data_IF_052519282832
#
_entry.id   IF_052519282832
#
_cell.length_a   1.000
_cell.length_b   1.000
_cell.length_c   1.000
_cell.angle_alpha   90.00
_cell.angle_beta   90.00
_cell.angle_gamma   90.00
#
_symmetry.space_group_name_H-M   'P 1'
#
loop_
_entity.id
_entity.type
_entity.pdbx_description
1 polymer ?
#
# COMPACT_ATOMS: atom_id res chain seq x y z
N UNK A 1 20.06 11.19 5.40
CA UNK A 1 18.34 10.97 6.02
C UNK A 1 17.65 10.66 5.19
N UNK A 2 17.05 9.83 4.81
CA UNK A 2 15.54 9.66 3.20
C UNK A 2 14.15 9.71 4.61
N UNK A 3 14.38 9.99 5.35
CA UNK A 3 12.90 9.90 6.30
C UNK A 3 13.05 8.71 7.04
N UNK A 4 13.90 7.77 6.72
CA UNK A 4 13.32 6.61 7.55
C UNK A 4 13.08 6.63 9.01
N UNK A 5 13.14 7.60 9.66
CA UNK A 5 13.22 7.72 10.97
C UNK A 5 12.00 8.15 11.65
N UNK A 6 11.62 9.07 10.39
CA UNK A 6 9.78 9.60 10.72
C UNK A 6 8.74 8.80 10.14
N UNK A 7 9.21 7.83 9.82
CA UNK A 7 8.24 6.63 9.77
C UNK A 7 7.70 6.21 10.85
N UNK A 8 6.39 5.49 10.98
CA UNK A 8 5.55 5.03 12.04
C UNK A 8 5.73 3.53 12.16
N UNK A 9 6.19 3.00 11.02
CA UNK A 9 6.68 1.35 10.55
C UNK A 9 7.06 1.43 9.28
N UNK A 10 8.37 0.30 9.09
CA UNK A 10 8.78 0.39 8.15
C UNK A 10 8.53 -1.29 7.43
N UNK A 11 8.19 -1.70 6.27
CA UNK A 11 8.67 -3.19 6.17
C UNK A 11 10.48 -3.26 5.56
N UNK A 12 10.38 -4.57 6.20
CA UNK A 12 12.03 -4.34 6.11
C UNK A 12 11.90 -6.24 5.16
N UNK A 13 13.20 -6.53 4.69
CA UNK A 13 13.40 -7.71 3.93
C UNK A 13 14.84 -8.33 4.86
N UNK A 14 14.74 -8.99 4.76
CA UNK A 14 16.14 -10.14 5.72
C UNK A 14 16.78 -10.38 4.24
N UNK A 15 17.63 -10.34 3.56
CA UNK A 15 17.83 -10.73 2.46
C UNK A 15 19.01 -12.02 2.32
N UNK A 16 19.32 -12.47 3.51
CA UNK A 16 20.28 -13.72 3.95
C UNK A 16 18.97 -14.76 4.02
N UNK A 17 17.76 -14.35 4.22
CA UNK A 17 16.33 -15.49 3.84
C UNK A 17 15.77 -15.54 2.62
N UNK A 18 15.85 -14.07 2.32
CA UNK A 18 15.09 -14.01 1.11
C UNK A 18 15.73 -14.69 -0.25
N UNK A 19 14.60 -15.63 -0.61
CA UNK A 19 14.52 -17.14 -1.61
C UNK A 19 14.48 -16.16 -2.86
N UNK A 20 13.85 -14.91 -2.85
CA UNK A 20 13.29 -14.11 -4.43
C UNK A 20 12.72 -15.08 -4.99
N UNK A 21 11.17 -15.18 -4.37
CA UNK A 21 10.12 -16.00 -4.63
C UNK A 21 9.09 -15.26 -5.44
N UNK A 22 9.29 -13.76 -5.06
CA UNK A 22 8.03 -12.91 -5.40
C UNK A 22 6.65 -13.15 -4.41
N UNK A 23 6.54 -13.94 -3.57
CA UNK A 23 5.13 -14.39 -2.88
C UNK A 23 4.53 -13.31 -2.42
N UNK A 24 5.77 -12.03 -1.34
CA UNK A 24 5.21 -10.91 -1.21
C UNK A 24 4.47 -10.44 -2.09
N UNK A 25 4.51 -9.83 -3.29
CA UNK A 25 4.16 -8.78 -4.11
C UNK A 25 2.88 -9.37 -4.59
N UNK A 26 2.67 -10.83 -4.72
CA UNK A 26 2.40 -11.52 -5.22
C UNK A 26 0.51 -11.87 -4.12
N UNK A 27 0.82 -12.14 -2.62
CA UNK A 27 -0.12 -12.11 -1.54
C UNK A 27 -0.48 -10.86 -1.75
N UNK A 28 0.20 -9.70 -1.59
CA UNK A 28 -0.04 -8.25 -1.97
C UNK A 28 -1.33 -8.17 -2.68
N UNK A 29 -1.02 -8.22 -4.13
CA UNK A 29 -1.61 -8.49 -5.26
C UNK A 29 -3.16 -9.35 -5.41
N UNK A 30 -2.97 -10.25 -4.88
CA UNK A 30 -4.21 -11.09 -4.59
C UNK A 30 -5.63 -10.50 -3.74
N UNK A 31 -4.83 -10.01 -2.75
CA UNK A 31 -5.94 -8.73 -2.00
C UNK A 31 -6.33 -7.70 -2.68
N UNK A 32 -5.83 -6.85 -2.93
CA UNK A 32 -5.69 -5.26 -3.91
C UNK A 32 -5.69 -5.36 -5.23
N UNK A 33 -6.97 -6.29 -5.98
CA UNK A 33 -7.12 -6.44 -7.21
C UNK A 33 -6.52 -6.24 -8.30
N UNK A 34 -5.31 -7.19 -8.01
CA UNK A 34 -4.46 -7.69 -8.78
C UNK A 34 -3.30 -6.37 -8.84
N UNK A 35 -3.51 -5.62 -7.96
CA UNK A 35 -1.72 -4.43 -7.80
C UNK A 35 -1.54 -5.09 -6.37
N UNK A 36 0.08 -4.95 -6.52
CA UNK A 36 0.92 -5.07 -5.42
C UNK A 36 1.01 -3.60 -4.90
N UNK A 37 0.79 -3.36 -3.51
CA UNK A 37 0.79 -2.41 -3.05
C UNK A 37 2.29 -2.17 -2.23
N UNK A 38 2.99 -2.86 -2.57
CA UNK A 38 4.79 -3.01 -2.28
C UNK A 38 5.29 -3.27 -3.44
N UNK A 39 6.57 -2.48 -3.42
CA UNK A 39 7.59 -2.48 -4.47
C UNK A 39 8.68 -3.17 -3.96
N UNK A 40 9.55 -4.94 -4.10
CA UNK A 40 10.50 -5.33 -3.46
C UNK A 40 11.80 -4.29 -3.89
N UNK A 41 12.05 -3.99 -4.94
CA UNK A 41 13.04 -2.33 -4.90
C UNK A 41 12.65 -1.90 -4.25
N UNK A 42 14.47 -1.26 -3.30
CA UNK A 42 14.17 0.13 -2.29
C UNK A 42 15.67 0.05 -1.87
N UNK A 43 16.22 0.96 -1.25
CA UNK A 43 17.31 1.11 -0.24
C UNK A 43 17.56 -0.34 -0.14
N UNK A 44 18.88 -0.77 -0.01
CA UNK A 44 19.50 -2.01 0.54
C UNK A 44 20.21 -1.14 2.02
N UNK A 45 20.61 -1.75 2.87
CA UNK A 45 22.05 -1.56 3.86
C UNK A 45 22.53 -3.29 3.56
N UNK A 46 23.63 -2.98 2.95
CA UNK A 46 24.81 -4.13 3.49
C UNK A 46 25.80 -4.11 3.77
N UNK A 47 25.84 -4.00 5.46
CA UNK A 47 26.87 -4.51 6.25
C UNK A 47 27.49 -5.65 6.68
N UNK A 48 28.47 -5.90 7.72
CA UNK A 48 28.54 -7.19 7.87
C UNK A 48 28.07 -7.82 9.00
N UNK A 49 27.26 -7.11 9.23
CA UNK A 49 26.47 -7.47 10.22
C UNK A 49 24.73 -7.71 10.08
N UNK A 50 24.27 -7.31 8.89
CA UNK A 50 22.87 -6.72 8.57
C UNK A 50 22.71 -6.34 6.82
N UNK A 51 22.01 -7.72 6.41
CA UNK A 51 21.55 -7.23 5.02
C UNK A 51 20.59 -7.68 4.98
N UNK A 52 20.33 -6.30 4.74
CA UNK A 52 18.25 -6.12 4.70
C UNK A 52 17.79 -4.78 3.45
N UNK A 53 16.87 -5.16 2.91
CA UNK A 53 16.35 -4.32 1.53
C UNK A 53 14.97 -3.64 2.21
N UNK A 54 14.96 -2.74 2.15
CA UNK A 54 13.53 -1.57 2.06
C UNK A 54 12.95 -1.39 1.42
N UNK A 55 11.76 -2.60 0.95
CA UNK A 55 10.53 -2.48 0.37
C UNK A 55 9.90 -1.22 0.01
N UNK A 56 9.89 -0.37 -1.04
CA UNK A 56 8.87 0.40 -1.30
C UNK A 56 7.46 0.21 -1.07
N UNK A 57 6.98 0.82 0.14
CA UNK A 57 5.68 1.01 0.38
C UNK A 57 4.84 2.11 1.21
N UNK A 58 3.76 2.15 1.78
CA UNK A 58 3.03 3.22 2.22
C UNK A 58 3.71 3.15 3.65
N UNK A 59 4.62 4.85 3.94
CA UNK A 59 5.24 4.81 5.45
C UNK A 59 4.49 5.55 6.54
N UNK A 60 3.22 5.60 6.33
CA UNK A 60 1.95 6.15 7.34
C UNK A 60 2.81 7.23 7.97
N UNK A 61 3.28 8.36 7.05
CA UNK A 61 3.86 9.32 7.83
C UNK A 61 3.24 10.28 8.67
N UNK A 62 3.93 10.38 9.79
CA UNK A 62 3.63 11.06 10.67
C UNK A 62 3.05 12.67 10.13
N UNK A 63 3.30 13.39 9.45
CA UNK A 63 2.99 14.92 8.76
C UNK A 63 3.09 14.22 7.37
N UNK A 64 1.44 13.54 7.01
CA UNK A 64 1.82 12.86 5.33
C UNK A 64 0.86 14.03 4.54
N UNK A 65 1.97 14.53 3.75
CA UNK A 65 1.61 15.43 2.61
C UNK A 65 0.59 14.92 1.23
N UNK A 66 0.56 13.73 1.45
CA UNK A 66 -0.74 12.98 0.56
C UNK A 66 -2.25 13.30 1.19
N UNK A 67 -2.50 13.27 2.66
CA UNK A 67 -3.56 13.66 3.56
C UNK A 67 -3.57 15.28 3.47
N UNK A 68 -2.78 16.17 3.78
CA UNK A 68 -2.82 17.45 3.92
C UNK A 68 -3.43 18.08 2.61
N UNK A 69 -2.85 17.57 1.44
CA UNK A 69 -2.72 17.63 0.02
C UNK A 69 -4.25 17.50 -0.72
N UNK A 70 -5.11 16.36 0.12
CA UNK A 70 -6.18 15.56 -0.39
C UNK A 70 -7.49 16.74 -0.69
N UNK A 71 -8.03 17.61 -1.41
CA UNK A 71 -8.80 18.72 -1.58
C UNK A 71 -9.96 18.12 -1.90
N UNK A 72 -10.28 16.64 -1.55
CA UNK A 72 -12.37 15.95 -1.99
C UNK A 72 -12.00 15.02 -0.52
N UNK A 73 -11.60 15.13 0.33
CA UNK A 73 -11.16 14.80 1.90
C UNK A 73 -11.37 12.70 1.66
N UNK A 74 -10.89 12.06 0.52
CA UNK A 74 -10.15 10.91 0.14
C UNK A 74 -9.82 10.40 1.18
N UNK A 75 -8.93 11.33 2.30
CA UNK A 75 -7.69 10.52 3.04
C UNK A 75 -7.87 10.23 4.53
N UNK A 76 -7.59 9.75 5.68
CA UNK A 76 -8.13 9.63 6.94
C UNK A 76 -6.93 9.63 7.68
N UNK A 77 -6.54 9.73 8.56
CA UNK A 77 -5.83 8.98 9.52
C UNK A 77 -6.97 8.30 10.55
N UNK A 78 -6.55 6.89 11.00
CA UNK A 78 -7.42 6.31 11.27
C UNK A 78 -6.67 6.64 12.89
N UNK A 79 -7.67 6.57 13.92
CA UNK A 79 -7.57 6.10 15.22
C UNK A 79 -5.75 5.22 15.66
N UNK A 80 -5.21 4.21 15.20
CA UNK A 80 -4.21 3.26 15.41
C UNK A 80 -3.30 4.17 14.33
N UNK A 81 -3.09 5.04 13.78
CA UNK A 81 -2.37 6.28 13.48
C UNK A 81 -2.11 5.98 12.07
N UNK A 82 -2.38 4.72 10.85
CA UNK A 82 -2.76 4.24 9.22
C UNK A 82 -3.57 5.57 8.70
N UNK A 83 -2.65 5.83 8.03
CA UNK A 83 -3.32 6.60 6.20
C UNK A 83 -4.44 5.76 5.46
N UNK A 84 -5.91 5.89 5.47
CA UNK A 84 -6.60 5.62 4.59
C UNK A 84 -6.98 6.07 3.50
N UNK A 85 -7.20 5.28 2.61
CA UNK A 85 -8.26 5.97 1.10
C UNK A 85 -9.74 5.65 1.65
N UNK A 86 -10.28 6.41 1.62
CA UNK A 86 -11.73 6.56 1.13
C UNK A 86 -12.16 6.33 -0.36
N UNK A 87 -12.15 4.86 -0.83
CA UNK A 87 -12.60 4.90 -1.98
C UNK A 87 -13.83 5.48 -2.61
N UNK A 88 -15.04 5.73 -1.64
CA UNK A 88 -15.82 6.39 -2.30
C UNK A 88 -16.42 7.46 -2.55
N UNK A 89 -15.10 8.40 -1.90
CA UNK A 89 -14.72 10.14 -2.15
C UNK A 89 -13.94 10.52 -2.86
N UNK A 90 -12.82 9.37 -3.58
CA UNK A 90 -11.83 9.17 -4.03
C UNK A 90 -11.97 10.02 -5.58
N UNK A 91 -11.47 10.69 -6.39
CA UNK A 91 -12.22 11.10 -7.65
C UNK A 91 -11.01 10.66 -8.36
N UNK A 92 -9.68 9.84 -8.05
CA UNK A 92 -8.88 9.77 -9.05
C UNK A 92 -7.55 10.81 -9.54
N UNK A 93 -7.71 12.00 -8.88
CA UNK A 93 -6.76 13.27 -9.70
C UNK A 93 -5.96 13.53 -9.30
N UNK A 94 -5.09 11.69 -8.65
CA UNK A 94 -3.40 11.52 -8.87
C UNK A 94 -2.78 12.56 -7.85
N UNK A 95 -3.52 13.68 -7.19
CA UNK A 95 -2.82 14.80 -6.14
C UNK A 95 -2.07 13.88 -5.04
N UNK A 96 -2.43 13.05 -3.97
CA UNK A 96 -1.99 12.52 -3.24
C UNK A 96 -0.68 11.86 -3.53
N UNK A 97 -0.65 10.90 -5.09
CA UNK A 97 0.18 10.00 -5.29
C UNK A 97 1.71 11.06 -5.74
N UNK A 98 1.39 12.73 -6.63
CA UNK A 98 2.33 13.53 -6.68
C UNK A 98 2.92 14.38 -5.33
N UNK A 99 2.02 14.01 -4.54
CA UNK A 99 2.45 14.92 -3.18
C UNK A 99 3.53 13.83 -2.51
N UNK A 100 3.41 12.31 -2.84
CA UNK A 100 3.72 11.33 -1.89
C UNK A 100 5.64 11.45 -2.40
N UNK A 101 6.19 11.42 -1.04
CA UNK A 101 8.13 11.76 -1.34
C UNK A 101 8.37 10.19 -1.58
N UNK A 102 7.66 9.74 -1.43
CA UNK A 102 8.39 8.09 -1.78
C UNK A 102 7.85 7.42 -2.75
N UNK A 103 7.08 7.57 -3.39
CA UNK A 103 6.28 7.32 -4.77
C UNK A 103 5.51 6.02 -4.45
N UNK A 104 4.28 6.21 -3.24
CA UNK A 104 3.91 4.78 -2.84
C UNK A 104 2.71 4.54 -2.76
N UNK A 105 1.82 5.45 -3.69
CA UNK A 105 0.47 5.93 -4.04
C UNK A 105 0.42 5.26 -5.52
N UNK A 106 -0.64 4.53 -5.89
CA UNK A 106 -0.62 3.94 -7.43
C UNK A 106 -1.61 4.38 -7.64
N UNK A 107 -2.17 4.60 -8.58
CA UNK A 107 -2.85 5.06 -9.58
C UNK A 107 -3.86 3.76 -10.41
N UNK A 108 -4.66 3.30 -10.21
CA UNK A 108 -5.15 2.21 -10.46
C UNK A 108 -6.57 2.67 -10.85
N UNK A 109 -7.20 1.82 -12.20
CA UNK A 109 -8.31 1.82 -12.67
C UNK A 109 -9.25 1.41 -11.76
N UNK A 110 -10.68 1.62 -11.19
CA UNK A 110 -11.36 1.39 -10.65
C UNK A 110 -12.68 0.14 -11.46
N UNK A 111 -12.26 -0.78 -10.91
CA UNK A 111 -13.22 -1.86 -11.56
C UNK A 111 -14.39 -0.98 -11.90
N UNK A 112 -14.84 -1.68 -13.24
CA UNK A 112 -15.88 -1.33 -13.99
C UNK A 112 -16.76 -2.18 -13.81
N UNK A 113 -18.47 -1.47 -13.05
CA UNK A 113 -19.25 -2.55 -13.25
C UNK A 113 -19.42 -3.78 -13.85
N UNK A 114 -18.99 -4.78 -13.11
CA UNK A 114 -18.82 -6.12 -14.03
C UNK A 114 -19.87 -6.81 -14.32
N UNK A 115 -19.59 -6.33 -15.65
CA UNK A 115 -20.46 -7.30 -16.66
C UNK A 115 -20.73 -8.50 -16.19
N UNK A 116 -21.88 -8.97 -15.51
CA UNK A 116 -22.17 -9.67 -15.65
C UNK A 116 -21.73 -11.09 -16.63
N UNK A 117 -21.34 -11.89 -16.17
CA UNK A 117 -20.83 -13.10 -17.25
C UNK A 117 -21.53 -13.52 -18.04
N UNK A 118 -21.71 -14.64 -18.94
CA UNK A 118 -22.42 -15.48 -19.41
C UNK A 118 -23.17 -16.45 -18.66
N UNK A 119 -22.34 -16.89 -17.38
CA UNK A 119 -22.58 -17.88 -16.85
C UNK A 119 -23.87 -17.07 -15.45
N UNK A 120 -23.24 -15.98 -15.37
CA UNK A 120 -23.72 -15.46 -14.13
C UNK A 120 -25.60 -15.01 -14.79
N UNK A 121 -25.32 -14.75 -15.77
CA UNK A 121 -26.76 -14.68 -16.38
C UNK A 121 -27.36 -15.73 -16.44
N UNK A 122 -26.69 -16.75 -16.63
CA UNK A 122 -27.17 -18.56 -16.97
C UNK A 122 -27.47 -19.19 -15.44
N UNK A 123 -27.21 -18.58 -14.40
CA UNK A 123 -27.20 -19.01 -12.91
C UNK A 123 -27.89 -17.71 -12.48
N UNK A 124 -28.41 -17.13 -12.84
CA UNK A 124 -29.56 -15.72 -12.39
C UNK A 124 -28.93 -15.08 -11.26
N UNK A 125 -27.38 -15.05 -11.11
CA UNK A 125 -26.88 -13.98 -10.09
C UNK A 125 -26.41 -12.60 -10.65
N UNK A 126 -27.13 -11.88 -10.36
CA UNK A 126 -26.75 -10.37 -10.50
C UNK A 126 -25.72 -10.06 -10.04
N UNK A 127 -24.56 -9.24 -10.67
CA UNK A 127 -23.59 -8.92 -10.20
C UNK A 127 -23.64 -7.09 -8.93
N UNK A 128 -22.90 -7.59 -7.96
CA UNK A 128 -23.07 -6.70 -7.04
C UNK A 128 -23.59 -5.26 -7.45
N UNK A 129 -23.74 -4.32 -7.32
CA UNK A 129 -23.56 -3.16 -8.11
C UNK A 129 -22.15 -2.52 -7.43
N UNK A 130 -21.30 -2.68 -8.23
CA UNK A 130 -19.93 -1.61 -7.72
C UNK A 130 -20.09 0.11 -7.89
N UNK A 131 -19.90 0.75 -6.78
CA UNK A 131 -20.38 2.10 -6.16
C UNK A 131 -19.00 2.99 -7.13
N UNK A 132 -19.46 3.52 -8.13
CA UNK A 132 -18.48 4.59 -8.71
C UNK A 132 -18.94 5.57 -8.78
N UNK A 133 -18.35 6.52 -7.33
CA UNK A 133 -18.31 8.37 -7.31
C UNK A 133 -18.26 8.73 -8.83
N UNK A 134 -19.35 9.93 -8.66
CA UNK A 134 -19.62 10.51 -10.12
C UNK A 134 -19.15 12.51 -9.46
N UNK A 135 -18.87 12.50 -10.43
CA UNK A 135 -18.73 14.21 -10.07
C UNK A 135 -20.01 15.24 -10.62
N UNK A 136 -19.92 16.12 -9.96
CA UNK A 136 -21.38 17.11 -9.49
C UNK A 136 -21.57 17.31 -11.44
N UNK A 137 -21.37 16.91 -12.38
CA UNK A 137 -21.76 16.79 -13.76
C UNK A 137 -21.53 15.64 -14.06
N UNK A 138 -21.75 14.62 -13.39
CA UNK A 138 -22.30 13.10 -13.66
C UNK A 138 -20.98 12.35 -14.43
N UNK A 139 -20.08 13.10 -14.61
CA UNK A 139 -18.71 12.36 -14.98
C UNK A 139 -18.09 11.25 -14.19
N UNK A 140 -18.19 9.76 -14.57
CA UNK A 140 -17.69 8.39 -13.45
C UNK A 140 -16.05 8.99 -13.45
N UNK A 141 -15.89 8.82 -12.16
CA UNK A 141 -14.57 8.99 -12.07
C UNK A 141 -13.43 7.44 -12.11
N UNK A 142 -12.79 7.52 -13.33
CA UNK A 142 -11.84 6.09 -13.44
C UNK A 142 -11.02 5.19 -12.89
N UNK A 143 -10.44 6.47 -11.79
CA UNK A 143 -9.16 5.81 -11.21
C UNK A 143 -9.92 6.18 -10.25
N UNK A 144 -8.66 5.02 -8.65
CA UNK A 144 -9.01 5.12 -7.45
C UNK A 144 -6.41 5.26 -7.15
N UNK A 145 -7.08 6.12 -6.16
CA UNK A 145 -5.81 6.07 -5.90
C UNK A 145 -5.81 4.55 -4.07
N UNK A 146 -4.46 4.04 -4.77
CA UNK A 146 -4.41 3.19 -3.38
C UNK A 146 -2.95 2.84 -2.83
N UNK A 147 -2.73 2.68 -1.81
CA UNK A 147 -1.78 2.41 -0.67
C UNK A 147 -1.57 1.11 -0.37
N UNK A 148 -0.11 0.83 0.17
CA UNK A 148 -0.37 -0.11 1.66
C UNK A 148 -1.26 0.47 2.50
N UNK A 149 -2.64 -0.72 3.09
CA UNK A 149 -3.33 -0.27 4.12
C UNK A 149 -2.98 -1.22 5.21
N UNK A 150 -1.56 -1.43 5.37
CA UNK A 150 -1.07 -3.00 6.28
C UNK A 150 -2.32 -3.68 6.52
N UNK A 151 -2.81 -3.88 6.03
CA UNK A 151 -4.05 -5.33 5.85
C UNK A 151 -4.50 -5.11 6.94
N UNK A 152 -5.18 -4.01 7.76
CA UNK A 152 -5.79 -3.92 9.28
C UNK A 152 -7.48 -4.65 9.21
N UNK A 153 -7.59 -4.48 7.74
CA UNK A 153 -9.43 -5.09 8.09
C UNK A 153 -8.97 -6.69 7.74
N UNK A 154 -7.79 -7.20 7.75
CA UNK A 154 -7.77 -8.77 7.82
C UNK A 154 -7.09 -9.30 9.09
N UNK A 155 -6.70 -10.95 9.32
CA UNK A 155 -6.57 -11.28 10.25
C UNK A 155 -4.72 -11.19 10.46
N UNK A 156 -4.14 -10.71 9.11
CA UNK A 156 -2.91 -10.98 9.16
C UNK A 156 -2.31 -9.90 7.79
N UNK A 157 -0.96 -9.16 7.83
CA UNK A 157 0.08 -8.63 6.78
C UNK A 157 -0.12 -9.94 5.63
N UNK A 158 -0.56 -10.00 4.42
CA UNK A 158 -0.76 -10.73 3.77
C UNK A 158 0.76 -11.09 3.04
N UNK A 159 1.29 -9.82 2.73
CA UNK A 159 2.94 -10.13 2.30
C UNK A 159 3.89 -10.97 3.39
N UNK A 160 3.79 -10.48 4.70
CA UNK A 160 4.56 -10.93 5.69
C UNK A 160 3.98 -12.56 5.86
N UNK A 161 2.74 -12.88 5.87
CA UNK A 161 2.23 -14.13 6.19
C UNK A 161 2.46 -15.20 5.24
N UNK A 162 2.64 -14.55 4.06
CA UNK A 162 3.12 -15.69 3.21
C UNK A 162 4.32 -15.51 2.27
N UNK A 163 5.32 -14.85 2.82
CA UNK A 163 6.51 -15.33 3.02
C UNK A 163 7.17 -16.52 4.15
N UNK A 164 7.67 -17.89 2.93
CA UNK A 164 8.06 -18.89 3.09
C UNK A 164 8.99 -18.73 3.92
N UNK A 165 10.23 -18.18 4.02
CA UNK A 165 11.22 -17.83 4.97
C UNK A 165 10.84 -17.40 6.56
N UNK A 166 10.30 -16.36 6.07
CA UNK A 166 10.08 -15.68 6.95
C UNK A 166 11.01 -13.90 6.87
N UNK A 167 11.38 -13.95 5.62
CA UNK A 167 12.25 -12.87 5.68
C UNK A 167 11.52 -11.40 5.56
N UNK A 168 10.11 -11.32 5.29
CA UNK A 168 9.74 -9.91 5.04
C UNK A 168 8.74 -9.72 6.40
N UNK A 169 9.41 -8.88 7.09
CA UNK A 169 8.25 -8.39 8.25
C UNK A 169 8.32 -7.04 8.12
N UNK A 170 7.52 -6.13 9.27
CA UNK A 170 7.18 -4.61 9.83
C UNK A 170 7.96 -4.40 10.82
N UNK A 171 8.85 -3.11 11.00
CA UNK A 171 9.72 -2.73 12.05
C UNK A 171 9.39 -1.11 12.13
N UNK A 172 9.49 -1.46 14.11
CA UNK A 172 8.97 0.70 14.26
C UNK A 172 10.67 0.78 14.17
N UNK A 173 11.32 1.83 12.72
CA UNK A 173 12.63 2.07 13.03
C UNK A 173 13.37 2.76 14.05
N UNK A 174 12.68 3.45 14.95
CA UNK A 174 13.10 3.80 16.51
C UNK A 174 13.52 2.83 17.44
N UNK A 175 12.60 1.10 17.31
CA UNK A 175 12.94 0.19 17.86
C UNK A 175 14.09 -1.00 17.27
N UNK A 176 14.13 -1.00 15.96
CA UNK A 176 15.08 -1.37 15.05
C UNK A 176 16.32 -0.95 14.81
N UNK A 177 16.26 -0.20 14.60
CA UNK A 177 17.84 0.62 14.37
C UNK A 177 18.01 1.51 15.84
N UNK A 178 18.11 1.19 17.02
CA UNK A 178 18.19 1.81 18.07
C UNK A 178 20.10 1.24 17.60
N UNK A 179 21.31 2.04 17.82
CA UNK A 179 22.46 2.03 17.98
C UNK A 179 23.22 1.88 16.60
N UNK A 180 22.44 2.50 15.57
CA UNK A 180 22.66 2.78 14.14
C UNK A 180 22.96 4.32 14.52
N UNK A 181 23.91 5.13 15.08
CA UNK A 181 24.09 6.28 14.92
C UNK A 181 24.70 6.50 13.94
N UNK A 182 24.24 7.85 13.15
CA UNK A 182 24.73 8.33 12.48
C UNK A 182 26.05 8.19 11.67
N UNK A 183 25.84 7.04 10.25
CA UNK A 183 26.74 7.45 9.34
C UNK A 183 26.74 9.20 8.61
N UNK A 184 27.38 9.91 8.81
CA UNK A 184 27.12 11.15 8.44
C UNK A 184 28.28 11.08 7.19
#
# INVERSE_FOLDING_TARGET
NQGLMEQNTALVIDMDKCIHCDNCSDACAAVHDGHSLLTRHGPQLDTTTANIQFPTSCHHCDDPLCLTGCNFNAMERTPTGEIRIIEETCTGCNLCAKLCPYDTIAMVPRQSETKAGWIDRLLGREPEPVFVPTSPTGKKYKRLAMQCDLCVERPHMNCVYNCPTGAIFRVKPSDYFVGVESIS
#
